data_IF_723290270763
#
_entry.id   IF_723290270763
#
_cell.length_a   1.000
_cell.length_b   1.000
_cell.length_c   1.000
_cell.angle_alpha   90.00
_cell.angle_beta   90.00
_cell.angle_gamma   90.00
#
_symmetry.space_group_name_H-M   'P 1'
#
loop_
_entity.id
_entity.type
_entity.pdbx_description
1 polymer ?
#
# COMPACT_ATOMS: atom_id res chain seq x y z
N UNK A 1 17.86 42.31 -4.46
CA UNK A 1 18.31 41.24 -4.73
C UNK A 1 18.99 40.51 -3.77
N UNK A 2 18.34 39.57 -3.06
CA UNK A 2 19.36 38.84 -2.27
C UNK A 2 19.37 37.57 -3.76
N UNK A 3 20.77 37.71 -4.01
CA UNK A 3 21.86 36.10 -4.39
C UNK A 3 21.54 35.20 -4.34
N UNK A 4 20.15 34.39 -4.13
CA UNK A 4 20.13 32.93 -3.26
C UNK A 4 21.67 32.26 -4.31
N UNK A 5 22.39 32.27 -3.71
CA UNK A 5 23.86 31.31 -3.78
C UNK A 5 23.63 29.89 -3.07
N UNK A 6 22.96 28.91 -4.38
CA UNK A 6 22.54 27.99 -3.80
C UNK A 6 23.93 27.13 -3.81
N UNK A 7 24.34 26.26 -2.81
CA UNK A 7 25.48 25.75 -2.46
C UNK A 7 25.80 24.71 -3.87
N UNK A 8 27.39 24.55 -4.01
CA UNK A 8 27.27 23.73 -5.26
C UNK A 8 28.07 22.30 -4.39
N UNK A 9 27.91 21.36 -5.34
CA UNK A 9 28.63 20.15 -4.74
C UNK A 9 29.71 19.06 -6.21
N UNK A 10 29.93 18.07 -5.24
CA UNK A 10 30.57 17.57 -6.37
C UNK A 10 30.65 15.83 -6.34
N UNK A 11 29.83 15.00 -7.03
CA UNK A 11 30.07 13.45 -7.25
C UNK A 11 31.12 13.10 -7.05
N UNK A 12 31.00 12.51 -5.83
CA UNK A 12 32.38 11.83 -5.26
C UNK A 12 32.79 10.08 -5.24
N UNK A 13 31.25 9.74 -5.56
CA UNK A 13 31.21 8.18 -5.20
C UNK A 13 29.78 8.09 -6.36
N UNK A 14 29.48 6.32 -7.21
CA UNK A 14 28.20 6.44 -7.59
C UNK A 14 28.56 5.00 -7.53
N UNK A 15 26.98 4.33 -6.96
CA UNK A 15 26.75 2.94 -6.81
C UNK A 15 25.29 3.38 -7.29
N UNK A 16 25.21 2.53 -8.73
CA UNK A 16 23.59 2.40 -8.72
C UNK A 16 23.16 3.73 -8.98
N UNK A 17 22.09 3.33 -7.94
CA UNK A 17 21.13 5.16 -7.50
C UNK A 17 21.69 5.56 -7.15
N UNK A 18 22.36 5.31 -5.94
CA UNK A 18 23.16 5.97 -4.72
C UNK A 18 24.09 6.57 -5.38
N UNK A 19 24.26 8.07 -4.73
CA UNK A 19 25.57 8.59 -5.25
C UNK A 19 25.88 9.35 -4.02
N UNK A 20 26.97 9.79 -3.68
CA UNK A 20 27.66 10.46 -2.81
C UNK A 20 28.73 11.65 -3.14
N UNK A 21 27.67 12.74 -2.81
CA UNK A 21 28.31 14.11 -3.05
C UNK A 21 28.70 14.88 -1.90
N UNK A 22 29.75 15.95 -1.94
CA UNK A 22 30.72 16.88 -1.18
C UNK A 22 30.14 17.97 -1.38
N UNK A 23 29.86 18.32 -0.74
CA UNK A 23 29.77 19.90 -0.23
C UNK A 23 30.87 21.01 0.64
N UNK A 24 31.32 21.80 -0.20
CA UNK A 24 32.60 22.59 0.49
C UNK A 24 31.80 23.41 0.96
N UNK A 25 31.13 24.40 0.19
CA UNK A 25 30.78 25.82 0.36
C UNK A 25 29.69 25.63 1.66
N UNK A 26 29.06 26.88 2.04
CA UNK A 26 27.87 26.88 3.25
C UNK A 26 26.92 27.94 2.43
N UNK A 27 25.91 27.71 2.61
CA UNK A 27 24.89 26.81 3.75
C UNK A 27 24.66 25.47 2.96
N UNK A 28 24.96 24.42 4.07
CA UNK A 28 24.99 22.53 3.21
C UNK A 28 23.08 22.44 3.38
N UNK A 29 23.12 21.66 2.45
CA UNK A 29 21.95 21.18 2.02
C UNK A 29 21.41 20.59 3.50
N UNK A 30 19.83 20.54 3.19
CA UNK A 30 18.84 20.06 4.20
C UNK A 30 18.73 18.50 3.29
N UNK A 31 18.12 17.44 4.53
CA UNK A 31 17.54 16.43 4.23
C UNK A 31 16.14 16.78 3.44
N UNK A 32 16.25 15.30 2.38
CA UNK A 32 14.89 15.45 1.79
C UNK A 32 14.83 16.77 1.09
N UNK A 33 16.17 17.51 0.63
CA UNK A 33 16.08 18.71 -0.63
C UNK A 33 16.73 18.33 -1.97
N UNK A 34 16.50 18.52 -3.08
CA UNK A 34 16.70 18.08 -4.53
C UNK A 34 17.70 19.01 -5.14
N UNK A 35 18.66 18.26 -5.17
CA UNK A 35 19.58 19.13 -6.26
C UNK A 35 19.31 18.43 -7.57
N UNK A 36 20.53 19.06 -8.79
CA UNK A 36 20.48 19.01 -10.14
C UNK A 36 21.90 18.47 -10.39
N UNK A 37 21.78 18.44 -11.40
CA UNK A 37 23.32 18.18 -12.24
C UNK A 37 23.37 19.69 -13.25
N UNK A 38 24.38 20.16 -12.89
CA UNK A 38 24.56 21.70 -13.45
C UNK A 38 24.97 21.74 -15.01
N UNK A 39 24.88 20.33 -15.26
CA UNK A 39 25.33 19.81 -17.09
C UNK A 39 24.02 19.39 -17.45
N UNK A 40 22.92 19.10 -16.69
CA UNK A 40 21.91 18.78 -17.40
C UNK A 40 20.97 18.51 -15.94
N UNK A 41 19.95 19.64 -16.10
CA UNK A 41 18.81 19.80 -14.91
C UNK A 41 18.09 18.65 -14.57
N UNK A 42 17.86 18.19 -15.91
CA UNK A 42 16.68 16.66 -16.02
C UNK A 42 17.28 16.04 -15.00
N UNK A 43 18.35 15.52 -14.79
CA UNK A 43 18.89 14.46 -13.73
C UNK A 43 19.20 15.28 -11.93
N UNK A 44 18.35 15.03 -11.72
CA UNK A 44 17.67 15.26 -10.29
C UNK A 44 18.19 13.94 -9.38
N UNK A 45 18.47 14.47 -8.19
CA UNK A 45 19.14 13.76 -7.01
C UNK A 45 18.35 14.25 -5.48
N UNK A 46 18.18 13.09 -4.48
CA UNK A 46 17.32 13.72 -3.48
C UNK A 46 18.22 13.31 -2.25
N UNK A 47 18.53 14.46 -1.59
CA UNK A 47 19.93 14.28 -0.57
C UNK A 47 19.03 13.35 0.60
N UNK A 48 19.44 12.01 0.83
CA UNK A 48 18.40 11.23 1.72
C UNK A 48 19.08 11.20 3.21
N UNK A 49 20.93 11.28 3.49
CA UNK A 49 21.43 11.42 4.75
C UNK A 49 22.68 11.71 4.86
N UNK A 50 23.71 12.07 5.82
CA UNK A 50 24.94 12.61 5.85
C UNK A 50 25.86 11.62 6.19
N UNK A 51 26.36 11.47 5.21
CA UNK A 51 27.74 10.08 5.72
C UNK A 51 28.86 10.85 5.79
N UNK A 52 29.25 11.92 6.07
CA UNK A 52 30.24 12.55 6.73
C UNK A 52 29.47 14.43 6.90
N UNK A 53 31.00 14.61 7.46
CA UNK A 53 30.73 16.39 7.69
C UNK A 53 30.21 17.12 6.81
N UNK A 54 30.94 16.63 5.12
CA UNK A 54 30.39 17.78 4.29
C UNK A 54 29.87 16.63 3.27
N UNK A 55 29.25 14.99 3.60
CA UNK A 55 29.08 14.33 2.59
C UNK A 55 27.69 14.07 3.13
N UNK A 56 27.20 13.75 1.41
CA UNK A 56 25.63 13.26 1.82
C UNK A 56 25.28 12.00 1.01
N UNK A 57 24.50 11.12 1.21
CA UNK A 57 24.05 9.95 0.11
C UNK A 57 23.02 10.90 -0.42
N UNK A 58 22.85 10.87 -1.43
CA UNK A 58 21.98 11.14 -2.56
C UNK A 58 20.97 9.97 -3.43
N UNK A 59 19.69 10.00 -4.12
CA UNK A 59 19.28 8.79 -4.69
C UNK A 59 18.67 9.80 -5.87
N UNK A 60 19.68 9.01 -6.98
CA UNK A 60 18.72 9.26 -8.51
C UNK A 60 17.60 9.36 -8.25
N UNK A 61 16.83 10.35 -9.00
CA UNK A 61 15.09 9.72 -8.81
C UNK A 61 14.81 10.57 -10.54
N UNK A 62 16.10 10.86 -11.39
CA UNK A 62 15.16 10.61 -12.92
C UNK A 62 16.07 9.81 -14.02
N UNK A 63 16.10 8.73 -13.50
CA UNK A 63 16.50 7.08 -14.08
C UNK A 63 17.72 7.17 -15.20
N UNK A 64 18.25 9.21 -15.20
CA UNK A 64 19.03 8.99 -16.13
C UNK A 64 20.88 8.58 -15.63
N UNK A 65 21.50 8.12 -16.37
CA UNK A 65 23.30 7.69 -15.84
C UNK A 65 24.28 8.66 -16.76
N UNK A 66 23.87 9.94 -17.34
CA UNK A 66 24.90 10.43 -17.81
C UNK A 66 25.78 11.67 -16.75
N UNK A 67 26.08 11.67 -16.34
CA UNK A 67 26.89 11.65 -14.99
C UNK A 67 27.68 10.92 -14.49
N UNK A 68 29.33 11.45 -13.90
CA UNK A 68 30.47 11.34 -13.85
C UNK A 68 30.95 11.08 -12.12
N UNK A 69 31.61 10.58 -11.43
CA UNK A 69 32.79 11.09 -10.84
C UNK A 69 33.32 12.70 -11.06
N UNK A 70 33.48 13.95 -10.20
CA UNK A 70 33.86 14.59 -10.56
C UNK A 70 32.64 16.12 -11.33
N UNK A 71 31.45 15.11 -11.29
CA UNK A 71 29.84 15.83 -11.66
C UNK A 71 29.63 17.36 -10.93
N UNK A 72 29.80 18.53 -11.47
CA UNK A 72 29.11 19.28 -10.62
C UNK A 72 27.69 19.21 -10.60
N UNK A 73 27.10 19.36 -9.22
CA UNK A 73 25.59 19.74 -9.02
C UNK A 73 24.91 20.41 -8.29
N UNK A 74 23.82 21.30 -8.58
CA UNK A 74 23.80 22.65 -7.29
C UNK A 74 22.55 22.07 -6.29
N UNK A 75 22.38 22.53 -5.49
CA UNK A 75 21.28 22.85 -4.67
C UNK A 75 19.87 23.88 -5.13
N UNK A 76 18.95 23.03 -4.88
CA UNK A 76 17.74 23.79 -5.71
C UNK A 76 16.82 24.61 -3.92
N UNK A 77 17.23 24.50 -2.96
CA UNK A 77 16.56 25.12 -1.37
C UNK A 77 15.22 24.21 -1.71
N UNK A 78 14.71 23.34 -2.57
CA UNK A 78 13.38 23.17 -2.69
C UNK A 78 13.37 21.31 -2.33
N UNK A 79 12.60 20.84 -1.23
CA UNK A 79 12.16 19.24 -0.91
C UNK A 79 11.71 18.55 -1.95
N UNK A 80 11.96 17.81 -1.93
CA UNK A 80 11.04 16.79 -2.82
C UNK A 80 9.84 17.01 -2.36
N UNK A 81 8.77 17.23 -3.59
CA UNK A 81 7.59 17.28 -3.32
C UNK A 81 6.93 16.65 -4.38
N UNK A 82 5.82 16.23 -4.49
CA UNK A 82 4.88 15.75 -5.72
C UNK A 82 3.66 16.84 -5.88
N UNK A 83 3.51 16.94 -7.09
CA UNK A 83 2.48 18.43 -7.78
C UNK A 83 0.88 17.77 -7.13
N UNK A 84 -0.03 18.09 -6.68
CA UNK A 84 -1.34 18.13 -6.37
C UNK A 84 -2.11 18.51 -7.32
N UNK A 85 -3.81 18.21 -7.17
CA UNK A 85 -5.15 18.93 -8.28
C UNK A 85 -6.09 17.48 -8.07
N UNK A 86 -7.25 18.30 -8.33
CA UNK A 86 -8.37 17.73 -8.41
C UNK A 86 -8.35 16.90 -9.60
N UNK A 87 -7.78 17.37 -10.67
CA UNK A 87 -7.38 17.01 -11.76
C UNK A 87 -6.66 15.54 -11.91
N UNK A 88 -6.52 15.12 -10.33
CA UNK A 88 -5.98 13.91 -10.70
C UNK A 88 -7.20 12.51 -10.81
N UNK A 89 -8.05 12.77 -10.49
CA UNK A 89 -9.03 11.90 -10.66
C UNK A 89 -9.30 11.48 -11.82
N UNK A 90 -9.22 10.47 -12.41
CA UNK A 90 -9.72 9.57 -13.50
C UNK A 90 -8.05 9.42 -13.96
N UNK A 91 -7.02 9.78 -13.77
CA UNK A 91 -5.70 9.82 -14.23
C UNK A 91 -4.66 8.29 -13.37
N UNK A 92 -3.50 8.49 -14.33
CA UNK A 92 -3.02 7.47 -13.97
C UNK A 92 -1.78 8.33 -14.12
N UNK A 93 -0.84 8.27 -12.78
CA UNK A 93 0.38 9.36 -13.29
C UNK A 93 1.12 8.82 -12.63
N UNK A 94 2.62 9.29 -12.52
CA UNK A 94 4.44 8.86 -11.63
C UNK A 94 4.14 9.52 -10.49
N UNK A 95 5.26 9.70 -9.87
CA UNK A 95 5.58 10.47 -8.33
C UNK A 95 5.79 11.66 -9.04
N UNK A 96 6.29 12.17 -10.61
CA UNK A 96 6.39 13.17 -10.78
C UNK A 96 4.80 14.42 -11.16
N UNK A 97 3.74 13.60 -11.31
CA UNK A 97 2.74 13.58 -11.96
C UNK A 97 2.60 13.87 -13.62
N UNK A 98 3.90 13.01 -14.07
CA UNK A 98 3.83 12.84 -15.35
C UNK A 98 2.36 11.87 -16.11
N UNK A 99 1.91 11.64 -17.24
CA UNK A 99 0.69 11.24 -17.52
C UNK A 99 1.75 10.06 -17.27
N UNK A 100 0.61 8.76 -17.17
CA UNK A 100 0.96 7.13 -17.79
C UNK A 100 0.01 6.61 -18.48
N UNK A 101 -1.15 7.52 -18.32
CA UNK A 101 -2.33 6.92 -19.13
C UNK A 101 -2.38 7.45 -20.73
N UNK A 102 -1.35 8.28 -20.80
CA UNK A 102 -1.26 8.85 -22.56
C UNK A 102 -2.37 10.21 -22.94
N UNK A 103 -3.49 10.23 -22.14
CA UNK A 103 -4.17 11.34 -22.38
C UNK A 103 -3.57 13.08 -22.03
N UNK A 104 -2.40 13.08 -22.19
CA UNK A 104 -1.63 13.94 -21.71
C UNK A 104 -1.85 14.88 -20.20
N UNK A 105 -0.95 16.29 -20.27
CA UNK A 105 -0.59 16.19 -19.16
C UNK A 105 -1.70 16.93 -18.53
N UNK A 106 -1.73 16.48 -17.19
CA UNK A 106 -2.33 16.54 -15.91
C UNK A 106 -2.17 18.21 -15.47
N UNK A 107 -2.73 18.61 -15.16
CA UNK A 107 -2.96 20.39 -14.62
C UNK A 107 -3.12 20.24 -12.80
N UNK A 108 -2.19 20.63 -12.23
CA UNK A 108 -2.22 20.78 -10.84
C UNK A 108 -2.46 21.70 -10.10
N UNK A 109 -2.56 22.06 -9.08
CA UNK A 109 -3.54 22.98 -8.32
C UNK A 109 -2.13 23.48 -7.12
N UNK A 110 -1.05 22.93 -6.33
CA UNK A 110 -0.18 22.78 -5.71
C UNK A 110 0.64 21.90 -5.85
N UNK A 111 1.92 22.26 -4.78
CA UNK A 111 2.53 21.08 -4.59
C UNK A 111 2.83 20.51 -2.95
N UNK A 112 3.02 19.24 -2.62
CA UNK A 112 2.94 18.85 -1.00
C UNK A 112 4.18 18.00 -1.26
N UNK A 113 5.45 18.51 -0.02
CA UNK A 113 5.62 17.69 0.44
C UNK A 113 5.82 16.03 0.69
N UNK A 114 6.92 15.00 -0.02
CA UNK A 114 6.35 13.91 0.10
C UNK A 114 6.82 13.66 1.63
N UNK A 115 7.97 14.20 2.31
CA UNK A 115 8.00 13.52 3.62
C UNK A 115 7.41 14.66 4.63
N UNK A 116 5.91 14.85 4.64
CA UNK A 116 5.24 15.52 5.66
C UNK A 116 5.00 14.77 6.51
N UNK A 117 5.33 15.71 8.15
CA UNK A 117 4.72 15.09 9.65
C UNK A 117 3.09 14.28 9.65
N UNK A 118 3.27 13.59 10.52
CA UNK A 118 2.36 12.61 10.38
C UNK A 118 1.01 13.52 11.38
N UNK A 119 -0.26 14.00 10.93
CA UNK A 119 -1.12 14.72 11.60
C UNK A 119 -1.11 14.76 13.29
N UNK A 120 -1.07 16.09 13.45
CA UNK A 120 -1.46 16.25 15.33
C UNK A 120 -1.82 14.92 15.97
N UNK A 121 -1.51 14.43 17.40
CA UNK A 121 -2.21 13.53 17.92
C UNK A 121 -3.85 14.02 18.18
N UNK A 122 -3.93 15.10 18.84
CA UNK A 122 -5.60 15.58 18.63
C UNK A 122 -6.27 15.75 18.00
N UNK A 123 -5.80 15.39 16.61
CA UNK A 123 -6.56 15.36 15.37
C UNK A 123 -7.15 13.96 14.66
N UNK A 124 -6.47 12.98 15.28
CA UNK A 124 -6.72 11.66 14.86
C UNK A 124 -7.74 11.26 15.36
N UNK A 125 -8.44 10.48 14.48
CA UNK A 125 -9.67 10.34 15.05
C UNK A 125 -9.76 8.40 14.87
N UNK A 126 -10.55 7.82 15.87
CA UNK A 126 -10.41 6.17 15.85
C UNK A 126 -12.19 5.98 15.55
N UNK A 127 -12.28 6.08 14.44
CA UNK A 127 -14.13 5.48 14.35
C UNK A 127 -14.30 4.24 14.44
N UNK A 128 -15.80 3.75 15.13
CA UNK A 128 -15.61 2.50 15.06
C UNK A 128 -16.89 2.12 14.09
N UNK A 129 -17.45 3.10 13.33
CA UNK A 129 -18.37 2.57 12.19
C UNK A 129 -18.29 1.34 11.16
N UNK A 130 -19.09 0.46 10.94
CA UNK A 130 -18.19 -0.79 9.74
C UNK A 130 -18.47 0.16 8.45
N UNK A 131 -17.60 -0.77 8.08
CA UNK A 131 -17.54 -0.71 6.05
C UNK A 131 -18.19 -1.85 5.44
N UNK A 132 -19.54 -2.12 5.16
CA UNK A 132 -19.96 -2.90 4.44
C UNK A 132 -18.87 -2.68 3.07
N UNK A 133 -18.92 -3.91 2.67
CA UNK A 133 -17.94 -4.04 1.13
C UNK A 133 -19.26 -4.58 0.55
N UNK A 134 -19.90 -5.41 1.04
CA UNK A 134 -20.99 -6.39 0.35
C UNK A 134 -20.24 -7.83 -0.20
N UNK A 135 -19.47 -8.18 0.26
CA UNK A 135 -18.32 -9.49 -0.05
C UNK A 135 -18.91 -9.86 1.56
N UNK A 136 -20.06 -11.34 1.57
CA UNK A 136 -20.16 -11.86 2.59
C UNK A 136 -19.17 -12.16 3.68
N UNK A 137 -17.85 -12.78 2.91
CA UNK A 137 -17.15 -13.67 3.61
C UNK A 137 -16.07 -12.69 4.98
N UNK A 138 -16.06 -11.59 3.92
CA UNK A 138 -15.26 -10.48 4.65
C UNK A 138 -16.38 -9.84 5.79
N UNK A 139 -17.98 -9.25 5.25
CA UNK A 139 -18.30 -8.33 6.06
C UNK A 139 -18.90 -9.24 7.31
N UNK A 140 -18.73 -10.88 7.29
CA UNK A 140 -19.26 -11.64 7.82
C UNK A 140 -17.88 -12.01 9.08
N UNK A 141 -16.82 -12.36 8.41
CA UNK A 141 -15.97 -12.72 9.42
C UNK A 141 -14.41 -11.48 9.59
N UNK A 142 -14.79 -10.83 8.95
CA UNK A 142 -13.00 -10.17 9.23
C UNK A 142 -14.20 -8.64 8.96
N UNK A 143 -14.92 -7.84 9.14
CA UNK A 143 -15.46 -7.02 9.63
C UNK A 143 -14.55 -5.61 9.34
N UNK A 144 -14.72 -4.61 8.06
CA UNK A 144 -13.59 -3.19 8.36
C UNK A 144 -14.40 -2.30 9.07
N UNK A 145 -13.72 -1.51 9.67
CA UNK A 145 -13.82 -0.65 10.51
C UNK A 145 -13.70 0.96 9.17
N UNK A 146 -14.87 1.03 8.84
CA UNK A 146 -14.16 3.11 8.03
C UNK A 146 -13.37 3.88 8.61
N UNK A 147 -12.46 4.00 8.19
CA UNK A 147 -11.11 4.67 8.71
C UNK A 147 -10.38 3.66 9.14
N UNK A 148 -10.36 2.26 9.18
CA UNK A 148 -9.21 1.61 9.90
C UNK A 148 -8.22 1.25 8.46
N UNK A 149 -7.41 0.45 8.81
CA UNK A 149 -6.06 0.19 8.17
C UNK A 149 -6.16 -1.89 7.90
N UNK A 150 -6.39 -2.32 6.56
CA UNK A 150 -6.79 -3.52 6.55
C UNK A 150 -5.98 -4.10 5.75
N UNK A 151 -5.22 -5.28 6.21
CA UNK A 151 -4.29 -5.35 4.97
C UNK A 151 -5.09 -7.37 4.79
N UNK A 152 -4.43 -6.79 2.96
CA UNK A 152 -4.89 -8.39 2.04
C UNK A 152 -3.35 -9.35 2.01
N UNK A 153 -3.18 -10.64 2.67
CA UNK A 153 -2.09 -11.72 2.69
C UNK A 153 -2.74 -12.13 1.86
N UNK A 154 -1.45 -12.77 1.22
CA UNK A 154 -1.75 -13.94 0.21
C UNK A 154 -0.43 -14.18 -0.77
N UNK A 155 -0.21 -15.36 -1.02
CA UNK A 155 0.32 -15.54 -2.84
C UNK A 155 -0.15 -14.54 -3.94
N UNK A 156 0.80 -15.09 -5.00
CA UNK A 156 0.84 -14.58 -6.07
C UNK A 156 -0.54 -15.72 -6.89
N UNK A 157 -1.61 -14.54 -7.22
CA UNK A 157 -2.27 -15.36 -8.26
C UNK A 157 -3.67 -15.99 -7.72
N UNK A 158 -3.80 -15.35 -6.04
CA UNK A 158 -5.16 -16.11 -5.39
C UNK A 158 -6.30 -15.26 -5.53
N UNK A 159 -6.19 -13.96 -6.53
CA UNK A 159 -7.62 -13.42 -6.64
C UNK A 159 -7.28 -11.84 -5.75
N UNK A 160 -6.34 -11.31 -5.08
CA UNK A 160 -6.09 -10.06 -4.43
C UNK A 160 -6.60 -8.85 -5.01
N UNK A 161 -6.12 -9.12 -6.37
CA UNK A 161 -6.75 -7.36 -7.20
C UNK A 161 -7.94 -7.58 -7.70
N UNK A 162 -8.69 -8.42 -8.01
CA UNK A 162 -9.69 -8.80 -8.24
C UNK A 162 -10.67 -8.32 -6.83
N UNK A 163 -10.43 -9.02 -5.65
CA UNK A 163 -10.73 -8.73 -4.47
C UNK A 163 -10.96 -7.21 -3.96
N UNK A 164 -9.58 -6.76 -4.43
CA UNK A 164 -9.24 -5.20 -4.01
C UNK A 164 -10.27 -4.65 -5.01
N UNK A 165 -10.40 -4.29 -6.35
CA UNK A 165 -11.25 -3.81 -7.25
C UNK A 165 -12.59 -4.18 -6.86
N UNK A 166 -13.34 -5.39 -6.64
CA UNK A 166 -14.54 -5.49 -6.01
C UNK A 166 -15.06 -4.63 -4.53
N UNK A 167 -14.09 -4.49 -3.73
CA UNK A 167 -14.22 -3.50 -2.57
C UNK A 167 -14.51 -2.30 -2.97
N UNK A 168 -13.54 -1.92 -4.05
CA UNK A 168 -13.31 -0.48 -4.39
C UNK A 168 -15.08 0.19 -4.66
N UNK A 169 -15.28 -0.97 -6.23
CA UNK A 169 -15.96 -0.74 -6.88
C UNK A 169 -17.68 -0.25 -5.79
N UNK A 170 -17.37 -1.56 -4.71
CA UNK A 170 -19.02 -1.55 -3.74
C UNK A 170 -18.58 -0.22 -3.03
N UNK A 171 -17.62 0.27 -2.51
CA UNK A 171 -17.40 1.29 -1.63
C UNK A 171 -17.85 2.54 -2.31
N UNK A 172 -16.83 2.67 -3.42
CA UNK A 172 -17.31 3.94 -4.23
C UNK A 172 -18.42 4.19 -4.58
N UNK A 173 -19.55 3.31 -5.61
CA UNK A 173 -20.93 2.78 -5.95
C UNK A 173 -22.11 3.15 -4.82
N UNK A 174 -22.16 2.86 -3.66
CA UNK A 174 -22.25 3.20 -2.26
C UNK A 174 -22.56 4.86 -1.95
N UNK A 175 -22.16 5.59 -2.65
CA UNK A 175 -21.75 6.70 -1.69
C UNK A 175 -21.17 8.58 -2.94
N UNK A 176 -21.64 7.94 -4.33
CA UNK A 176 -20.97 8.57 -5.31
C UNK A 176 -20.63 10.39 -5.45
N UNK A 177 -20.02 11.26 -4.85
CA UNK A 177 -19.75 12.36 -4.47
C UNK A 177 -19.26 12.63 -3.65
N UNK A 178 -18.88 12.23 -2.49
CA UNK A 178 -18.32 12.26 -1.48
C UNK A 178 -16.55 11.16 -0.79
N UNK A 179 -17.03 10.40 -1.38
CA UNK A 179 -15.73 8.87 -1.66
C UNK A 179 -15.10 9.53 -2.56
N UNK A 180 -13.38 9.44 -2.47
CA UNK A 180 -12.97 9.22 -3.73
C UNK A 180 -12.03 8.45 -3.12
N UNK A 181 -10.83 7.59 -4.14
CA UNK A 181 -9.66 6.61 -3.92
C UNK A 181 -8.89 6.86 -4.37
N UNK A 182 -7.75 6.68 -4.02
CA UNK A 182 -6.35 6.59 -4.27
C UNK A 182 -5.59 5.18 -4.64
N UNK A 183 -5.89 4.83 -5.99
CA UNK A 183 -4.53 3.49 -6.24
C UNK A 183 -3.39 3.56 -5.93
N UNK A 184 -2.67 3.56 -5.33
CA UNK A 184 -1.02 3.22 -4.98
C UNK A 184 -0.33 1.93 -5.26
N UNK A 185 0.14 1.76 -6.76
CA UNK A 185 0.84 0.45 -7.21
C UNK A 185 2.57 0.85 -7.12
N UNK A 186 2.59 0.07 -5.99
CA UNK A 186 4.36 0.17 -5.40
C UNK A 186 5.11 -1.07 -6.12
N UNK A 187 5.76 -0.60 -6.98
CA UNK A 187 6.49 -1.63 -7.64
C UNK A 187 5.96 -3.20 -8.41
N UNK A 188 4.18 -2.26 -8.98
CA UNK A 188 4.07 -3.02 -9.50
C UNK A 188 4.13 -3.43 -11.40
N UNK A 189 3.02 -4.39 -11.59
CA UNK A 189 3.57 -4.73 -13.20
C UNK A 189 2.82 -3.70 -14.21
N UNK A 190 3.24 -3.00 -15.02
CA UNK A 190 2.76 -2.40 -15.88
C UNK A 190 1.50 -3.11 -16.66
N UNK A 191 1.46 -4.10 -16.92
CA UNK A 191 0.30 -5.21 -17.23
C UNK A 191 -0.90 -5.09 -16.35
N UNK A 192 -0.76 -5.37 -14.98
CA UNK A 192 -1.50 -5.80 -14.11
C UNK A 192 -2.09 -3.95 -13.77
N UNK A 193 -1.25 -2.91 -13.67
CA UNK A 193 -2.09 -1.46 -13.82
C UNK A 193 -2.75 -1.42 -14.92
N UNK A 194 -2.24 -1.44 -15.90
CA UNK A 194 -3.41 -1.45 -17.35
C UNK A 194 -4.74 -2.40 -16.98
N UNK A 195 -4.34 -3.94 -16.77
CA UNK A 195 -5.86 -4.27 -16.77
C UNK A 195 -6.54 -3.53 -15.31
N UNK A 196 -6.42 -3.28 -14.40
CA UNK A 196 -6.93 -2.47 -13.39
C UNK A 196 -7.42 -1.17 -14.30
N UNK A 197 -6.47 -0.19 -14.22
CA UNK A 197 -6.74 0.98 -15.52
C UNK A 197 -8.22 0.39 -16.45
N UNK A 198 -8.28 -0.51 -17.28
CA UNK A 198 -9.29 -1.09 -17.81
C UNK A 198 -10.67 -1.42 -17.01
N UNK A 199 -10.51 -2.15 -16.01
CA UNK A 199 -11.36 -2.42 -15.16
C UNK A 199 -12.11 -1.62 -14.54
N UNK A 200 -11.47 -0.43 -13.82
CA UNK A 200 -12.10 0.50 -12.90
C UNK A 200 -12.96 1.82 -14.08
N UNK A 201 -12.32 1.57 -15.51
CA UNK A 201 -13.05 2.66 -16.56
C UNK A 201 -13.90 1.75 -17.31
N UNK A 202 -14.21 0.55 -17.07
CA UNK A 202 -15.53 -0.60 -17.64
C UNK A 202 -16.34 -0.11 -16.56
N UNK A 203 -16.56 -0.84 -15.26
CA UNK A 203 -17.23 -0.45 -14.16
C UNK A 203 -17.58 1.23 -14.07
N UNK A 204 -17.14 2.15 -14.86
CA UNK A 204 -17.68 3.21 -14.15
C UNK A 204 -16.92 4.26 -13.63
N UNK A 205 -16.44 3.62 -12.57
CA UNK A 205 -15.80 4.51 -10.91
C UNK A 205 -14.25 5.19 -11.12
N UNK A 206 -13.89 4.85 -12.70
CA UNK A 206 -12.32 5.40 -12.65
C UNK A 206 -12.61 7.05 -12.34
N UNK A 207 -13.27 7.47 -12.44
CA UNK A 207 -13.76 9.33 -12.33
C UNK A 207 -13.46 9.62 -11.04
N UNK A 208 -13.56 8.47 -10.15
CA UNK A 208 -13.39 8.73 -8.64
C UNK A 208 -12.02 8.15 -7.69
N UNK A 209 -11.15 8.11 -8.99
CA UNK A 209 -10.18 7.07 -8.65
C UNK A 209 -9.06 7.97 -9.02
N UNK A 210 -8.09 8.34 -8.18
CA UNK A 210 -6.81 8.45 -8.57
C UNK A 210 -5.83 7.13 -8.60
N UNK A 211 -4.98 7.67 -9.94
CA UNK A 211 -3.99 6.25 -9.17
C UNK A 211 -2.80 6.49 -9.90
N UNK A 212 -1.63 6.51 -9.14
CA UNK A 212 0.14 6.69 -9.16
C UNK A 212 0.75 5.43 -9.04
N UNK A 213 1.61 5.20 -9.96
CA UNK A 213 2.35 4.20 -10.07
C UNK A 213 3.97 4.38 -9.89
N UNK A 214 4.77 3.28 -9.09
CA UNK A 214 6.12 3.47 -9.14
C UNK A 214 5.97 1.76 -9.97
N UNK A 215 6.69 1.46 -11.63
CA UNK A 215 6.48 0.23 -11.86
C UNK A 215 7.71 -0.16 -11.40
N UNK A 216 7.48 -1.59 -11.66
CA UNK A 216 8.19 -3.06 -11.07
C UNK A 216 9.79 -2.41 -11.96
N UNK A 217 9.99 -2.15 -13.06
CA UNK A 217 11.21 -1.98 -13.49
C UNK A 217 11.85 -0.53 -13.17
N UNK A 218 11.27 0.58 -12.46
CA UNK A 218 11.92 1.55 -12.43
C UNK A 218 12.99 1.26 -11.14
N UNK A 219 13.55 2.22 -10.79
CA UNK A 219 14.78 2.17 -10.04
C UNK A 219 14.20 1.92 -8.32
N UNK A 220 15.25 1.59 -7.25
CA UNK A 220 14.33 1.34 -5.81
C UNK A 220 13.87 2.59 -5.57
N UNK A 221 14.50 3.67 -5.89
CA UNK A 221 14.42 5.29 -5.12
C UNK A 221 12.33 5.84 -5.84
N UNK A 222 12.02 5.41 -7.30
CA UNK A 222 11.13 5.65 -7.20
C UNK A 222 9.94 4.54 -6.95
N UNK A 223 9.96 3.74 -6.76
CA UNK A 223 9.40 2.01 -5.69
C UNK A 223 9.32 2.34 -4.52
N UNK A 224 10.38 2.96 -3.77
CA UNK A 224 10.09 3.57 -2.50
C UNK A 224 9.54 4.94 -2.49
N UNK A 225 10.01 5.89 -3.06
CA UNK A 225 9.10 7.05 -3.12
C UNK A 225 7.33 7.04 -3.46
N UNK A 226 7.01 6.08 -4.21
CA UNK A 226 6.00 5.69 -4.38
C UNK A 226 4.70 5.75 -3.19
N UNK A 227 5.18 4.91 -2.14
CA UNK A 227 4.36 5.01 -1.13
C UNK A 227 3.95 6.19 -0.26
N UNK A 228 5.08 7.10 -0.59
CA UNK A 228 4.75 8.71 0.13
C UNK A 228 3.86 9.46 -0.81
N UNK A 229 4.22 9.40 -1.66
CA UNK A 229 3.10 9.83 -3.18
C UNK A 229 1.82 9.28 -3.05
N UNK A 230 1.64 8.34 -2.55
CA UNK A 230 0.11 7.83 -2.61
C UNK A 230 -0.52 8.94 -1.28
N UNK A 231 0.04 8.38 -0.01
CA UNK A 231 0.11 9.11 0.94
C UNK A 231 -0.04 10.33 0.93
N UNK A 232 0.49 11.19 0.30
CA UNK A 232 0.44 12.38 0.22
C UNK A 232 -0.63 13.12 -0.45
N UNK A 233 -1.18 12.28 -1.94
CA UNK A 233 -2.49 11.95 -2.62
C UNK A 233 -3.66 11.91 -1.70
N UNK A 234 -3.71 11.21 -0.83
CA UNK A 234 -4.78 10.60 0.18
C UNK A 234 -4.98 12.03 0.65
N UNK A 235 -3.82 12.36 1.43
CA UNK A 235 -3.80 13.81 2.12
C UNK A 235 -4.26 14.67 1.69
N UNK A 236 -3.58 14.98 0.62
CA UNK A 236 -4.38 16.29 -0.06
C UNK A 236 -6.04 16.06 -0.41
N UNK A 237 -6.55 15.04 -0.82
CA UNK A 237 -7.91 14.63 -0.89
C UNK A 237 -8.40 14.72 0.42
N UNK A 238 -8.05 14.29 1.47
CA UNK A 238 -9.26 14.45 3.04
C UNK A 238 -9.10 15.48 3.15
N UNK A 239 -7.80 16.26 2.93
CA UNK A 239 -7.88 17.56 3.62
C UNK A 239 -7.78 18.93 3.50
N UNK A 240 -7.70 18.66 2.02
CA UNK A 240 -7.80 19.94 0.70
C UNK A 240 -9.29 19.58 0.36
N UNK A 241 -9.44 18.83 -0.20
CA UNK A 241 -10.66 18.55 -1.13
C UNK A 241 -12.04 18.37 -0.09
N UNK A 242 -11.55 17.77 1.48
CA UNK A 242 -12.61 17.39 2.10
C UNK A 242 -13.66 15.73 1.79
N UNK A 243 -13.10 15.33 1.14
CA UNK A 243 -13.43 14.07 0.59
C UNK A 243 -12.91 12.83 1.59
N UNK A 244 -14.03 11.61 1.52
CA UNK A 244 -13.52 10.44 2.62
C UNK A 244 -12.90 9.84 1.56
N UNK A 245 -11.59 8.94 2.13
CA UNK A 245 -11.13 8.31 0.97
C UNK A 245 -10.55 7.15 1.21
N UNK A 246 -10.65 6.58 0.01
CA UNK A 246 -10.22 5.13 0.21
C UNK A 246 -8.67 4.93 -0.48
N UNK A 247 -7.94 4.43 0.19
CA UNK A 247 -6.48 4.45 -0.33
C UNK A 247 -6.29 2.74 -0.38
N UNK A 248 -5.78 2.34 -1.22
CA UNK A 248 -5.25 1.04 -1.39
C UNK A 248 -3.72 1.19 -2.21
N UNK A 249 -2.79 0.46 -1.89
CA UNK A 249 -1.52 0.19 -1.03
C UNK A 249 -1.31 -1.16 -2.04
N UNK A 250 -0.86 -1.33 -3.37
CA UNK A 250 -0.06 -2.30 -3.92
C UNK A 250 0.71 -2.20 -4.78
N UNK A 251 1.94 -3.01 -4.19
CA UNK A 251 2.18 -3.72 -2.66
C UNK A 251 3.46 -3.33 -2.03
N UNK A 252 2.51 -3.07 -0.44
CA UNK A 252 3.57 -2.53 0.37
C UNK A 252 4.73 -2.64 1.05
N UNK A 253 4.56 -4.95 0.45
CA UNK A 253 5.82 -5.09 0.82
C UNK A 253 7.08 -4.63 0.02
N UNK A 254 6.49 -4.07 -1.41
CA UNK A 254 7.74 -3.93 -2.22
C UNK A 254 8.67 -2.34 -1.79
N UNK A 255 7.54 -1.83 -1.20
CA UNK A 255 7.98 -0.30 -0.40
C UNK A 255 9.11 -0.75 0.55
N UNK A 256 8.72 -1.52 1.16
CA UNK A 256 10.15 -2.50 2.12
C UNK A 256 11.12 -3.03 1.14
N UNK A 257 11.22 -3.22 0.50
CA UNK A 257 11.91 -4.07 -0.79
C UNK A 257 12.67 -2.85 -1.10
N UNK A 258 12.33 -1.93 -1.99
CA UNK A 258 12.73 -0.55 -2.60
C UNK A 258 14.09 -0.33 -1.16
N UNK A 259 13.15 0.21 0.02
CA UNK A 259 14.40 0.56 1.01
C UNK A 259 15.41 -0.18 1.46
N UNK A 260 15.10 -1.72 1.51
CA UNK A 260 16.41 -2.41 1.78
C UNK A 260 17.18 -2.44 0.45
N UNK A 261 16.85 -2.40 -0.71
CA UNK A 261 17.82 -1.99 -1.71
C UNK A 261 18.72 -0.32 -1.39
N UNK A 262 18.05 0.25 -0.86
CA UNK A 262 18.82 1.41 -1.21
C UNK A 262 19.69 1.69 -0.23
N UNK A 263 19.04 0.83 1.51
CA UNK A 263 20.44 0.56 2.64
C UNK A 263 21.50 -0.16 2.28
N UNK A 264 21.05 -1.07 1.86
CA UNK A 264 22.28 -2.16 1.15
C UNK A 264 22.95 -1.29 0.25
N UNK A 265 22.67 -0.29 -0.84
CA UNK A 265 23.67 0.64 -1.42
C UNK A 265 24.28 1.59 -1.22
N UNK A 266 24.16 2.16 0.26
CA UNK A 266 24.38 3.15 1.15
C UNK A 266 25.64 2.42 1.92
N UNK A 267 25.47 1.48 1.53
CA UNK A 267 26.03 0.33 2.46
C UNK A 267 26.02 0.30 4.40
N UNK A 268 24.56 0.61 4.91
CA UNK A 268 24.07 0.14 5.53
C UNK A 268 24.64 -1.52 6.00
N UNK A 269 24.18 -1.57 7.66
CA UNK A 269 24.48 -2.78 7.97
C UNK A 269 22.90 -3.25 8.53
N UNK A 270 22.58 -4.20 7.70
CA UNK A 270 20.90 -4.95 7.72
C UNK A 270 21.20 -5.94 9.59
N UNK A 271 19.79 -5.77 9.71
CA UNK A 271 19.37 -6.57 10.79
C UNK A 271 19.70 -7.74 10.78
N UNK A 272 18.91 -8.67 11.81
CA UNK A 272 19.59 -9.88 11.79
C UNK A 272 18.58 -10.52 10.66
N UNK A 273 17.43 -10.47 10.58
CA UNK A 273 16.53 -10.61 9.31
C UNK A 273 16.98 -10.18 7.95
N UNK A 274 17.81 -9.38 8.03
CA UNK A 274 18.42 -9.25 6.01
C UNK A 274 17.67 -7.64 5.94
N UNK A 275 16.44 -7.19 7.09
CA UNK A 275 16.39 -6.04 6.40
C UNK A 275 16.89 -4.92 6.41
N UNK A 276 16.62 -3.49 6.03
CA UNK A 276 17.17 -1.85 7.17
C UNK A 276 16.73 -1.58 7.99
N UNK A 277 17.73 -1.67 8.68
CA UNK A 277 17.82 -1.41 10.29
C UNK A 277 16.47 -0.14 10.37
N UNK A 278 16.56 0.69 9.51
CA UNK A 278 15.12 1.47 9.59
C UNK A 278 13.98 1.41 9.22
N UNK A 279 13.74 -0.35 8.71
CA UNK A 279 12.43 -0.74 8.08
C UNK A 279 11.21 -0.60 8.75
N UNK A 280 11.24 -0.71 10.48
CA UNK A 280 10.10 -0.14 11.54
C UNK A 280 9.87 1.44 11.48
N UNK A 281 10.57 2.02 10.90
CA UNK A 281 10.73 3.34 11.29
C UNK A 281 9.83 4.17 9.56
N UNK A 282 10.46 3.60 8.87
CA UNK A 282 9.66 3.51 7.36
C UNK A 282 8.43 3.38 7.26
N UNK A 283 7.96 2.18 7.83
CA UNK A 283 6.85 1.74 7.62
C UNK A 283 5.98 2.61 8.67
N UNK A 284 6.40 2.63 10.06
CA UNK A 284 5.68 4.17 10.71
C UNK A 284 5.07 5.33 10.01
N UNK A 285 6.38 5.78 9.32
CA UNK A 285 6.17 6.90 9.09
C UNK A 285 4.99 7.59 7.43
N UNK A 286 4.94 5.84 6.85
CA UNK A 286 3.68 5.92 5.90
C UNK A 286 2.51 6.07 6.33
N UNK A 287 2.34 4.70 7.81
CA UNK A 287 1.25 4.50 8.26
C UNK A 287 0.73 5.39 9.53
N UNK A 288 1.73 6.51 10.06
CA UNK A 288 1.10 7.48 10.82
C UNK A 288 0.55 8.68 10.02
N UNK A 289 0.76 8.65 9.01
CA UNK A 289 0.22 9.88 7.77
C UNK A 289 -1.00 9.40 7.79
N UNK A 290 -1.77 7.52 6.90
CA UNK A 290 -3.54 7.28 6.60
C UNK A 290 -3.54 7.62 8.21
N UNK A 291 -4.35 8.20 8.44
CA UNK A 291 -4.88 8.13 9.57
C UNK A 291 -6.45 9.15 9.42
N UNK A 292 -7.36 8.64 10.07
CA UNK A 292 -9.19 9.63 10.01
C UNK A 292 -8.66 10.93 10.46
N UNK A 293 -9.71 11.99 10.55
CA UNK A 293 -9.22 13.56 11.21
C UNK A 293 -10.86 13.40 11.20
N UNK A 294 -10.96 14.59 12.31
CA UNK A 294 -12.36 14.88 12.75
C UNK A 294 -13.31 15.07 11.67
N UNK A 295 -13.05 15.60 10.96
CA UNK A 295 -14.13 16.25 9.38
C UNK A 295 -14.04 14.76 8.45
N UNK A 296 -12.87 14.08 8.23
CA UNK A 296 -13.20 13.34 7.23
C UNK A 296 -12.29 12.13 7.30
N UNK A 297 -12.70 10.85 6.74
CA UNK A 297 -12.15 8.85 6.84
C UNK A 297 -11.57 8.66 5.92
N UNK A 298 -9.91 8.33 6.50
CA UNK A 298 -9.54 8.03 5.06
C UNK A 298 -8.68 6.19 5.78
N UNK A 299 -9.75 5.43 4.90
CA UNK A 299 -9.40 3.87 4.87
C UNK A 299 -8.26 3.34 3.77
N UNK A 300 -7.39 2.48 5.17
CA UNK A 300 -6.54 1.91 4.31
C UNK A 300 -6.67 0.71 3.69
N UNK A 301 -6.65 -0.22 2.21
CA UNK A 301 -6.44 -1.53 2.57
C UNK A 301 -5.05 -1.14 1.77
N UNK A 302 -4.26 -2.91 2.15
CA UNK A 302 -2.69 -2.57 2.01
C UNK A 302 -2.84 -4.52 1.28
N UNK A 303 -2.01 -4.45 0.10
CA UNK A 303 -2.11 -5.35 -0.62
C UNK A 303 -0.50 -5.82 -0.26
N UNK A 304 -0.69 -6.96 0.63
CA UNK A 304 0.62 -7.45 1.46
C UNK A 304 1.01 -8.85 0.91
N UNK A 305 2.00 -8.77 -0.17
CA UNK A 305 3.01 -10.26 -0.63
C UNK A 305 3.77 -10.95 0.69
N UNK A 306 3.59 -11.99 0.87
CA UNK A 306 4.23 -12.77 1.79
C UNK A 306 5.39 -13.68 1.36
N UNK A 307 6.37 -13.80 1.24
CA UNK A 307 7.48 -14.72 0.94
C UNK A 307 6.90 -16.16 1.51
N UNK A 308 6.83 -17.20 0.22
CA UNK A 308 6.82 -18.17 0.85
C UNK A 308 5.45 -18.71 1.64
N UNK A 309 4.43 -17.70 1.36
CA UNK A 309 3.43 -17.53 2.72
C UNK A 309 3.60 -17.56 4.28
N UNK A 310 4.94 -17.19 4.53
CA UNK A 310 5.03 -17.04 5.75
C UNK A 310 5.03 -16.01 6.36
N UNK A 311 3.86 -15.63 7.39
CA UNK A 311 3.52 -14.67 8.06
C UNK A 311 4.62 -14.13 9.02
N UNK A 312 5.51 -14.77 10.01
CA UNK A 312 6.20 -14.92 10.48
C UNK A 312 7.65 -13.18 10.00
N UNK A 313 7.84 -13.54 8.88
CA UNK A 313 8.38 -12.70 7.89
C UNK A 313 8.48 -11.21 8.45
N UNK A 314 9.89 -10.64 9.35
CA UNK A 314 9.82 -9.54 9.78
C UNK A 314 9.13 -7.99 8.72
N UNK A 315 9.12 -7.85 7.50
CA UNK A 315 8.88 -6.74 7.20
C UNK A 315 6.85 -7.39 7.20
N UNK A 316 6.82 -8.56 6.89
CA UNK A 316 5.12 -8.72 7.18
C UNK A 316 4.75 -8.40 8.55
N UNK A 317 5.62 -8.59 9.49
CA UNK A 317 5.29 -8.28 11.12
C UNK A 317 5.00 -6.74 11.30
N UNK A 318 6.11 -5.94 10.68
CA UNK A 318 6.41 -4.49 10.41
C UNK A 318 5.11 -4.16 10.13
N UNK A 319 4.72 -4.41 9.11
CA UNK A 319 3.47 -3.80 8.83
C UNK A 319 2.19 -4.21 9.31
N UNK A 320 2.11 -5.66 10.06
CA UNK A 320 0.94 -5.98 11.04
C UNK A 320 0.65 -5.41 12.35
N UNK A 321 1.72 -4.53 12.75
CA UNK A 321 1.50 -3.77 13.52
C UNK A 321 0.30 -2.54 13.65
N UNK A 322 0.64 -2.00 12.61
CA UNK A 322 -0.43 -0.99 12.23
C UNK A 322 -1.96 -1.77 11.32
N UNK A 323 -2.01 -2.76 11.55
CA UNK A 323 -3.78 -2.93 10.81
C UNK A 323 -4.35 -3.35 11.94
N UNK A 324 -5.62 -3.06 11.67
CA UNK A 324 -7.04 -3.16 12.36
C UNK A 324 -7.92 -4.53 12.05
N UNK A 325 -7.51 -5.09 11.12
CA UNK A 325 -8.25 -6.23 10.02
C UNK A 325 -7.25 -6.75 9.01
N UNK A 326 -7.19 -7.92 8.71
CA UNK A 326 -6.23 -8.81 8.33
C UNK A 326 -7.01 -10.21 7.50
N UNK A 327 -7.08 -10.21 6.18
CA UNK A 327 -7.59 -11.07 5.38
C UNK A 327 -6.57 -11.64 4.68
N UNK A 328 -6.38 -13.11 4.78
CA UNK A 328 -6.00 -13.94 4.30
C UNK A 328 -6.40 -14.67 2.78
N UNK A 329 -5.79 -14.65 1.89
CA UNK A 329 -6.10 -15.50 1.07
C UNK A 329 -6.13 -16.92 0.72
N UNK A 330 -6.25 -18.05 0.64
CA UNK A 330 -5.92 -19.13 0.74
C UNK A 330 -6.01 -19.84 -0.50
N UNK A 331 -4.70 -20.60 -1.04
CA UNK A 331 -4.27 -21.44 -2.33
C UNK A 331 -5.16 -22.00 -2.69
N UNK A 332 -5.53 -23.00 -1.02
CA UNK A 332 -6.24 -24.29 -1.32
C UNK A 332 -7.87 -23.89 -1.29
N UNK A 333 -8.03 -22.92 -1.16
CA UNK A 333 -9.62 -22.33 -1.48
C UNK A 333 -9.85 -22.26 -2.46
N UNK A 334 -8.40 -21.60 -3.27
CA UNK A 334 -9.00 -20.67 -4.83
C UNK A 334 -9.06 -22.03 -5.28
N UNK A 335 -7.92 -23.38 -5.38
CA UNK A 335 -8.08 -24.47 -6.03
C UNK A 335 -9.28 -25.04 -5.87
N UNK A 336 -9.95 -25.19 -4.57
CA UNK A 336 -11.15 -25.78 -4.39
C UNK A 336 -12.59 -24.83 -5.55
N UNK A 337 -12.26 -23.56 -6.33
CA UNK A 337 -13.29 -23.10 -6.77
C UNK A 337 -13.95 -22.11 -5.79
N UNK A 338 -13.49 -22.19 -4.62
CA UNK A 338 -14.29 -20.99 -3.72
C UNK A 338 -14.21 -19.93 -3.61
N UNK A 339 -14.61 -19.05 -4.05
CA UNK A 339 -14.28 -17.86 -4.40
C UNK A 339 -15.26 -17.04 -3.57
N UNK A 340 -14.81 -15.50 -3.42
CA UNK A 340 -12.61 -15.19 -2.76
C UNK A 340 -12.13 -16.30 -1.74
N UNK A 341 -11.45 -16.39 -2.35
CA UNK A 341 -10.51 -17.73 -1.69
C UNK A 341 -9.75 -17.24 -0.49
N UNK A 342 -10.82 -16.42 0.69
CA UNK A 342 -10.77 -16.08 1.70
C UNK A 342 -10.23 -17.42 2.95
N UNK A 343 -9.37 -17.40 3.78
CA UNK A 343 -9.49 -18.47 4.75
C UNK A 343 -9.96 -17.49 6.06
N UNK A 344 -10.80 -18.54 6.45
CA UNK A 344 -11.89 -17.54 7.55
C UNK A 344 -10.69 -17.93 9.02
N UNK A 345 -10.31 -18.91 8.75
CA UNK A 345 -9.38 -19.06 10.32
C UNK A 345 -8.49 -19.08 10.61
N UNK A 346 -7.91 -18.21 9.61
CA UNK A 346 -6.47 -17.43 9.36
C UNK A 346 -6.99 -15.78 9.02
N UNK A 347 -8.14 -15.36 9.03
CA UNK A 347 -8.20 -14.15 9.26
C UNK A 347 -8.42 -13.37 10.09
N UNK A 348 -8.29 -12.79 10.60
CA UNK A 348 -8.87 -11.73 12.19
C UNK A 348 -9.14 -9.94 12.09
N UNK A 349 -9.89 -9.33 12.74
CA UNK A 349 -10.59 -8.34 12.98
C UNK A 349 -11.01 -7.66 13.96
N UNK A 350 -10.20 -6.44 14.36
CA UNK A 350 -10.53 -5.59 15.68
C UNK A 350 -11.86 -5.39 15.89
N UNK A 351 -12.38 -5.41 14.44
CA UNK A 351 -14.09 -4.55 14.48
C UNK A 351 -15.00 -5.91 15.09
N UNK A 352 -14.68 -7.13 14.58
CA UNK A 352 -15.39 -8.43 15.14
C UNK A 352 -15.76 -8.70 16.35
N UNK A 353 -16.03 -7.52 17.11
CA UNK A 353 -16.35 -7.44 18.47
C UNK A 353 -17.58 -6.85 18.82
N UNK A 354 -18.32 -7.21 20.39
CA UNK A 354 -19.57 -6.86 20.74
C UNK A 354 -19.82 -5.42 20.93
N UNK A 355 -19.06 -4.24 20.27
CA UNK A 355 -19.36 -2.95 21.03
C UNK A 355 -19.06 -2.81 19.47
N UNK A 356 -18.85 -3.16 18.53
CA UNK A 356 -18.65 -3.21 16.98
C UNK A 356 -19.74 -3.49 15.77
N UNK A 357 -19.92 -4.94 16.09
CA UNK A 357 -20.99 -5.68 15.62
C UNK A 357 -22.37 -6.20 16.31
N UNK A 358 -22.97 -6.28 15.77
CA UNK A 358 -24.54 -7.02 16.73
C UNK A 358 -24.10 -7.99 17.85
N UNK A 359 -24.60 -8.44 18.38
CA UNK A 359 -24.13 -9.68 19.18
C UNK A 359 -24.97 -10.68 18.55
N UNK A 360 -26.30 -11.18 17.75
CA UNK A 360 -26.42 -12.03 17.04
C UNK A 360 -24.97 -12.30 16.33
N UNK A 361 -24.58 -11.26 14.91
CA UNK A 361 -23.07 -11.34 14.32
C UNK A 361 -22.00 -11.65 14.87
N UNK A 362 -21.79 -11.57 16.21
CA UNK A 362 -20.60 -11.80 17.08
C UNK A 362 -20.66 -13.19 17.07
N UNK A 363 -21.60 -13.83 17.53
CA UNK A 363 -22.29 -15.19 18.06
C UNK A 363 -21.71 -16.07 16.83
N UNK A 364 -22.70 -15.66 15.92
CA UNK A 364 -22.91 -16.71 14.13
C UNK A 364 -21.65 -16.38 14.07
N UNK A 365 -20.69 -15.53 13.83
CA UNK A 365 -19.69 -15.82 13.37
C UNK A 365 -18.22 -16.88 14.25
N UNK A 366 -18.70 -16.38 15.37
CA UNK A 366 -17.41 -17.25 16.19
C UNK A 366 -17.85 -18.74 16.40
N UNK A 367 -19.56 -18.89 16.43
CA UNK A 367 -20.08 -20.54 16.60
C UNK A 367 -19.64 -21.35 14.68
N UNK A 368 -19.92 -20.14 13.57
CA UNK A 368 -19.36 -20.96 12.64
C UNK A 368 -18.26 -21.35 12.49
N UNK A 369 -16.83 -20.12 13.05
CA UNK A 369 -15.46 -20.23 13.13
C UNK A 369 -14.79 -21.33 14.20
N UNK A 370 -15.91 -22.12 14.85
CA UNK A 370 -15.55 -22.97 15.80
C UNK A 370 -15.85 -24.33 15.11
N UNK A 371 -17.18 -24.20 14.06
CA UNK A 371 -17.53 -25.61 13.25
C UNK A 371 -16.50 -25.65 12.26
N UNK A 372 -15.84 -24.56 11.40
CA UNK A 372 -14.95 -24.92 10.63
C UNK A 372 -13.24 -25.40 11.35
N UNK A 373 -13.55 -24.61 12.34
CA UNK A 373 -12.01 -25.34 13.11
C UNK A 373 -12.31 -27.00 13.26
N UNK A 374 -13.24 -27.16 13.82
CA UNK A 374 -12.80 -28.56 14.03
C UNK A 374 -13.20 -29.39 12.81
N UNK A 375 -14.08 -28.99 11.65
CA UNK A 375 -14.06 -29.19 10.51
C UNK A 375 -13.09 -29.70 9.86
N UNK A 376 -11.85 -29.05 9.50
CA UNK A 376 -10.23 -28.48 9.55
C UNK A 376 -9.60 -29.62 10.08
N UNK A 377 -9.98 -30.62 11.43
CA UNK A 377 -9.29 -31.59 11.96
C UNK A 377 -9.41 -32.81 11.15
N UNK A 378 -11.15 -33.09 11.07
CA UNK A 378 -11.71 -34.16 10.07
C UNK A 378 -11.30 -33.93 8.66
N UNK A 379 -11.15 -33.15 8.31
CA UNK A 379 -10.26 -32.65 6.42
C UNK A 379 -9.32 -34.41 6.19
N UNK A 380 -8.69 -34.15 7.41
CA UNK A 380 -7.34 -34.91 7.22
C UNK A 380 -7.56 -36.33 7.69
N UNK A 381 -8.59 -36.81 7.97
CA UNK A 381 -9.06 -37.60 8.51
C UNK A 381 -10.23 -38.06 7.53
N UNK A 382 -10.77 -37.09 6.91
CA UNK A 382 -11.65 -37.85 5.87
C UNK A 382 -10.63 -38.31 4.57
N UNK A 383 -9.63 -37.11 4.24
CA UNK A 383 -8.96 -37.24 2.76
C UNK A 383 -8.27 -38.62 3.29
N UNK A 384 -8.08 -39.56 4.29
CA UNK A 384 -7.53 -40.96 4.21
C UNK A 384 -7.98 -41.86 4.22
N UNK A 385 -9.25 -41.85 5.11
CA UNK A 385 -10.01 -43.25 5.18
C UNK A 385 -11.64 -42.88 4.55
N UNK A 386 -11.87 -41.80 4.35
CA UNK A 386 -13.40 -41.19 3.92
C UNK A 386 -14.23 -40.83 5.02
N UNK A 387 -14.83 -39.72 4.16
CA UNK A 387 -16.55 -39.70 5.37
C UNK A 387 -16.74 -40.56 6.44
N UNK A 388 -17.33 -41.99 5.03
CA UNK A 388 -17.99 -42.56 5.85
C UNK A 388 -17.48 -43.37 7.22
N UNK A 389 -16.25 -43.27 7.66
CA UNK A 389 -15.58 -43.48 8.92
C UNK A 389 -15.86 -42.51 9.82
N UNK A 390 -16.04 -41.34 9.48
CA UNK A 390 -16.15 -40.21 10.66
C UNK A 390 -17.54 -41.17 11.87
N UNK A 391 -17.38 -40.59 12.65
CA UNK A 391 -18.91 -41.11 13.84
C UNK A 391 -19.78 -39.83 13.73
N UNK A 392 -20.96 -40.32 14.07
CA UNK A 392 -22.32 -39.52 13.84
C UNK A 392 -22.30 -37.96 13.68
N UNK A 393 -21.75 -37.72 14.99
CA UNK A 393 -21.33 -36.63 15.74
C UNK A 393 -20.50 -35.53 14.26
N UNK A 394 -19.25 -36.24 14.07
CA UNK A 394 -18.06 -35.55 12.97
C UNK A 394 -18.92 -35.63 11.85
N UNK A 395 -19.61 -36.34 11.34
CA UNK A 395 -19.84 -36.20 10.03
C UNK A 395 -20.69 -34.90 9.95
N UNK A 396 -21.71 -35.11 11.19
CA UNK A 396 -22.95 -33.77 11.01
C UNK A 396 -21.97 -32.05 11.42
N UNK A 397 -20.73 -32.04 11.62
CA UNK A 397 -20.06 -31.24 11.87
C UNK A 397 -19.41 -30.82 10.59
N UNK A 398 -18.46 -31.83 9.59
CA UNK A 398 -17.82 -31.72 8.76
C UNK A 398 -19.37 -31.46 7.85
N UNK A 399 -20.44 -31.78 7.69
CA UNK A 399 -21.24 -31.31 6.24
C UNK A 399 -21.97 -29.49 6.91
N UNK A 400 -22.08 -29.18 7.84
CA UNK A 400 -22.14 -27.96 8.27
C UNK A 400 -21.21 -26.78 7.89
N UNK A 401 -20.09 -27.19 8.11
CA UNK A 401 -18.74 -26.22 7.74
C UNK A 401 -18.66 -26.73 5.76
N UNK A 402 -18.86 -27.51 5.06
CA UNK A 402 -19.06 -27.90 4.31
C UNK A 402 -20.66 -26.75 3.41
N UNK A 403 -21.61 -26.53 4.06
CA UNK A 403 -22.84 -26.07 4.19
C UNK A 403 -21.68 -24.49 4.46
N UNK A 404 -21.04 -24.37 5.10
CA UNK A 404 -20.88 -22.72 5.37
C UNK A 404 -19.59 -22.39 4.52
N UNK A 405 -18.88 -23.14 3.93
CA UNK A 405 -17.85 -22.53 3.17
C UNK A 405 -18.94 -22.62 1.91
N UNK A 406 -19.86 -23.30 1.45
CA UNK A 406 -20.29 -22.78 0.36
C UNK A 406 -21.73 -21.63 0.17
N UNK A 407 -21.90 -21.50 1.03
CA UNK A 407 -22.83 -20.68 1.72
C UNK A 407 -21.87 -19.08 1.40
N UNK A 408 -20.71 -19.15 1.53
CA UNK A 408 -19.53 -17.81 1.94
C UNK A 408 -18.67 -17.77 0.01
N UNK A 409 -19.21 -18.73 -0.80
CA UNK A 409 -19.25 -18.14 -1.95
C UNK A 409 -19.83 -17.63 -2.65
N UNK A 410 -19.48 -16.64 -3.04
CA UNK A 410 -20.03 -15.66 -3.93
C UNK A 410 -19.09 -15.03 -5.13
N UNK A 411 -19.79 -14.66 -6.51
CA UNK A 411 -19.15 -14.16 -7.66
C UNK A 411 -19.40 -12.71 -7.49
N UNK A 412 -18.17 -12.38 -7.79
CA UNK A 412 -17.87 -10.76 -8.16
C UNK A 412 -18.43 -9.88 -9.09
N UNK A 413 -18.72 -9.11 -9.05
CA UNK A 413 -19.57 -7.88 -10.21
C UNK A 413 -18.62 -7.63 -11.20
N UNK A 414 -16.90 -7.78 -10.68
CA UNK A 414 -15.97 -7.27 -11.05
C UNK A 414 -15.39 -8.52 -12.27
N UNK A 415 -15.98 -9.45 -11.78
CA UNK A 415 -15.39 -10.78 -12.59
C UNK A 415 -16.24 -11.42 -13.43
N UNK A 416 -17.49 -10.94 -13.44
CA UNK A 416 -18.76 -11.27 -14.24
C UNK A 416 -18.84 -10.40 -16.14
N UNK A 417 -17.68 -9.80 -16.21
CA UNK A 417 -17.66 -8.50 -16.99
C UNK A 417 -16.27 -8.81 -17.57
#
# INVERSE_FOLDING_TARGET
MEIDTFSKGSIISIKDVVIEVEFLDDPKPGIHEIIKLEADESVIFEIVESSGINRFHCINLSGKSNFSRGSAVICTGEKISMPVGKNMLGRVIDIFGNDLDGLGKVEFEKKKELFAPAPPYDDAVVTTDFLETGIKIVDMFTPLLRGGKVGLFGGSGVGKTILLTEILNNIINKDLGDNVSVFCGVGERSREGQELHEELKSSGVLSNVSMIFGQMGENASIRFLTAYAGATIAEYMRDDLGKNVLIFMDNIFRFVQAGNELSLLMNTIPSEGGYQATLSSEVAQVHERLVSRKDRILTTVEAIYIPEDDLFDQAAQAVFGYLDSSIVLSRDAYREGRLPAVDILASDSGALNPKNVSPLHYQTANSAKSILKKAELLERIVSLVGESELSEEDRVIYQRANKIKNYMTQSFFVAEK
#
